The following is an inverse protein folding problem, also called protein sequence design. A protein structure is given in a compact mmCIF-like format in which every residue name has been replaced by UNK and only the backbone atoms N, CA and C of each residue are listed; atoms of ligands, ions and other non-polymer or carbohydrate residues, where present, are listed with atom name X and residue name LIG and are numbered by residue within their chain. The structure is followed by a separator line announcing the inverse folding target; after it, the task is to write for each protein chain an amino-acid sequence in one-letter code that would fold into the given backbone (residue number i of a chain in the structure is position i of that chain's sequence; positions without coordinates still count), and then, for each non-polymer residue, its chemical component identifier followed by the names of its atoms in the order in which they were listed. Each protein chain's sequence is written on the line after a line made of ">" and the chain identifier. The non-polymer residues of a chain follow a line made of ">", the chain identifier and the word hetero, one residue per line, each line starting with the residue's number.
data_IF_431210106693
#
_entry.id   IF_431210106693
#
_cell.length_a   1.000
_cell.length_b   1.000
_cell.length_c   1.000
_cell.angle_alpha   90.00
_cell.angle_beta   90.00
_cell.angle_gamma   90.00
#
_symmetry.space_group_name_H-M   'P 1'
#
loop_
_entity.id
_entity.type
_entity.pdbx_description
1 polymer ?
#
# COMPACT_ATOMS: atom_id res chain seq x y z
N UNK A 1 14.48 7.21 -0.99
CA UNK A 1 13.50 7.59 -2.01
C UNK A 1 12.69 6.24 -1.76
N UNK A 2 13.26 4.59 -2.15
CA UNK A 2 12.54 3.27 -1.20
C UNK A 2 12.30 3.39 0.19
N UNK A 3 12.10 3.63 1.01
CA UNK A 3 11.89 4.08 2.33
C UNK A 3 10.37 5.27 2.56
N UNK A 4 11.00 6.29 1.64
CA UNK A 4 9.31 7.24 1.61
C UNK A 4 8.19 6.07 0.78
N UNK A 5 8.45 5.50 -0.23
CA UNK A 5 7.33 4.41 -0.94
C UNK A 5 7.09 3.71 0.21
N UNK A 6 7.59 2.88 0.74
CA UNK A 6 7.64 1.97 1.89
C UNK A 6 6.43 2.75 2.50
N UNK A 7 6.40 4.04 3.37
CA UNK A 7 5.88 4.17 4.48
C UNK A 7 4.73 5.09 3.79
N UNK A 8 4.52 5.19 2.54
CA UNK A 8 3.65 6.03 1.74
C UNK A 8 2.32 4.85 2.14
N UNK A 9 2.74 3.55 1.56
CA UNK A 9 1.90 2.51 1.57
C UNK A 9 1.36 1.91 2.95
N UNK A 10 2.18 1.59 3.75
CA UNK A 10 1.98 1.78 5.03
C UNK A 10 1.14 2.52 5.72
N UNK A 11 1.18 3.70 4.85
CA UNK A 11 -0.02 4.73 5.94
C UNK A 11 -1.29 4.36 5.02
N UNK A 12 -1.46 4.19 3.49
CA UNK A 12 -2.44 4.21 2.88
C UNK A 12 -3.58 2.57 3.03
N UNK A 13 -2.57 1.71 3.38
CA UNK A 13 -2.70 0.62 3.51
C UNK A 13 -3.51 -0.46 5.15
N UNK A 14 -2.50 0.85 6.08
CA UNK A 14 -2.50 -0.01 7.42
C UNK A 14 -2.90 0.93 8.34
N UNK A 15 -2.55 2.13 8.25
CA UNK A 15 -2.79 3.67 9.13
C UNK A 15 -4.14 3.78 8.87
N UNK A 16 -4.22 4.19 7.83
CA UNK A 16 -5.55 4.99 6.94
C UNK A 16 -6.98 4.84 6.98
N UNK A 17 -6.84 2.96 7.07
CA UNK A 17 -8.64 2.40 6.82
C UNK A 17 -8.30 2.18 8.80
N UNK A 18 -7.96 2.16 9.35
CA UNK A 18 -7.72 1.99 10.94
C UNK A 18 -8.56 3.60 11.69
N UNK A 19 -7.52 4.75 10.90
CA UNK A 19 -7.23 5.89 11.54
C UNK A 19 -8.65 6.71 10.96
N UNK A 20 -8.90 6.23 9.80
CA UNK A 20 -10.60 6.37 9.14
C UNK A 20 -11.32 6.28 9.87
N UNK A 21 -11.76 5.28 10.06
CA UNK A 21 -12.70 4.46 10.66
C UNK A 21 -12.94 5.06 11.98
N UNK A 22 -11.61 5.61 12.90
CA UNK A 22 -11.91 6.56 14.56
C UNK A 22 -12.08 7.97 13.93
N UNK A 23 -11.59 8.85 12.99
CA UNK A 23 -12.03 10.19 12.34
C UNK A 23 -13.44 9.99 12.53
N UNK A 24 -13.54 9.14 11.62
CA UNK A 24 -15.59 9.11 10.95
C UNK A 24 -16.28 8.88 12.59
N UNK A 25 -16.31 7.78 13.62
CA UNK A 25 -16.81 7.76 14.35
C UNK A 25 -16.76 8.96 15.65
N UNK A 26 -15.49 9.19 16.24
CA UNK A 26 -15.32 10.23 16.86
C UNK A 26 -15.54 11.66 16.41
N UNK A 27 -15.04 12.23 15.09
CA UNK A 27 -15.17 13.38 14.59
C UNK A 27 -16.51 13.36 13.82
N UNK A 28 -16.68 12.92 12.79
CA UNK A 28 -17.88 13.44 11.75
C UNK A 28 -19.21 13.07 12.25
N UNK A 29 -19.05 11.68 12.42
CA UNK A 29 -20.64 11.03 13.45
C UNK A 29 -21.26 12.37 14.40
N UNK A 30 -20.39 12.72 15.76
CA UNK A 30 -21.28 13.52 16.07
C UNK A 30 -20.86 14.74 15.72
N UNK A 31 -19.99 15.84 14.53
CA UNK A 31 -20.66 16.74 13.71
C UNK A 31 -22.07 16.50 13.54
N UNK A 32 -22.23 15.39 12.57
CA UNK A 32 -23.57 15.11 11.77
C UNK A 32 -24.63 14.86 12.85
N UNK A 33 -24.33 14.61 14.14
CA UNK A 33 -25.66 15.01 15.04
C UNK A 33 -25.95 13.22 15.32
N UNK A 34 -24.84 12.03 14.93
CA UNK A 34 -25.14 10.70 14.69
C UNK A 34 -24.51 10.36 16.26
N UNK A 35 -24.71 8.85 16.75
CA UNK A 35 -24.24 8.08 17.29
C UNK A 35 -22.87 7.68 17.24
N UNK A 36 -21.85 7.57 18.22
CA UNK A 36 -20.53 6.83 18.21
C UNK A 36 -21.31 5.65 18.36
N UNK A 37 -20.57 4.04 17.13
CA UNK A 37 -20.44 2.99 17.38
C UNK A 37 -19.28 2.19 18.39
N UNK A 38 -19.10 2.72 19.92
CA UNK A 38 -18.07 2.35 20.82
C UNK A 38 -17.09 0.87 20.72
N UNK A 39 -18.22 -0.33 19.98
CA UNK A 39 -17.10 -1.45 19.53
C UNK A 39 -16.34 -1.25 18.43
N UNK A 40 -16.95 -0.32 17.55
CA UNK A 40 -16.32 0.12 15.95
C UNK A 40 -14.66 0.93 16.66
N UNK A 41 -14.71 1.81 17.91
CA UNK A 41 -13.94 3.13 18.14
C UNK A 41 -12.85 2.10 19.08
N UNK A 42 -13.58 0.92 19.86
CA UNK A 42 -12.67 -0.29 20.75
C UNK A 42 -11.56 -0.74 19.84
N UNK A 43 -11.99 -1.37 18.91
CA UNK A 43 -11.77 -2.52 17.67
C UNK A 43 -10.51 -2.18 16.93
N UNK A 44 -10.50 -0.35 16.56
CA UNK A 44 -9.98 0.64 15.75
C UNK A 44 -8.54 1.06 16.64
N UNK A 45 -8.98 1.04 18.39
CA UNK A 45 -8.18 2.09 18.67
C UNK A 45 -7.15 0.71 19.33
N UNK A 46 -7.67 -0.18 19.51
CA UNK A 46 -6.37 -1.43 19.68
C UNK A 46 -5.87 -1.77 18.25
N UNK A 47 -6.10 -1.75 17.35
CA UNK A 47 -5.42 -1.76 15.79
C UNK A 47 -4.40 -0.43 15.63
N UNK A 48 -5.09 0.53 16.16
CA UNK A 48 -4.31 2.04 15.85
C UNK A 48 -2.90 1.79 16.66
N UNK A 49 -3.41 1.38 18.26
CA UNK A 49 -1.94 1.05 18.68
C UNK A 49 -0.80 0.30 18.54
N UNK A 50 -1.37 -0.80 18.10
CA UNK A 50 -0.16 -1.74 17.55
C UNK A 50 0.19 -1.15 16.47
N UNK A 51 -0.22 -0.52 15.63
CA UNK A 51 0.17 0.23 14.49
C UNK A 51 1.43 1.30 14.28
N UNK A 52 1.09 2.31 15.56
CA UNK A 52 1.52 3.09 16.55
C UNK A 52 3.17 2.13 17.42
N UNK A 53 2.88 0.98 17.84
CA UNK A 53 4.15 0.75 17.77
C UNK A 53 5.13 0.18 17.11
N UNK A 54 4.94 0.06 15.96
CA UNK A 54 5.74 -0.29 14.48
C UNK A 54 6.45 0.84 14.24
N UNK A 55 5.26 2.34 14.26
CA UNK A 55 5.77 3.70 14.00
C UNK A 55 7.01 4.17 15.05
N UNK A 56 6.63 3.95 16.81
CA UNK A 56 7.62 4.16 17.22
C UNK A 56 9.24 3.34 17.36
N UNK A 57 8.85 1.98 17.01
CA UNK A 57 10.53 1.22 16.83
C UNK A 57 10.67 2.19 15.48
N UNK A 58 10.18 2.43 14.50
CA UNK A 58 11.06 3.45 13.17
C UNK A 58 11.20 4.15 13.44
N UNK A 59 10.88 5.13 14.29
CA UNK A 59 11.36 6.56 14.92
C UNK A 59 12.28 6.54 15.96
N UNK A 60 12.27 5.26 16.83
CA UNK A 60 13.53 5.51 17.28
C UNK A 60 15.09 4.80 16.64
N UNK A 61 14.98 5.00 15.70
CA UNK A 61 16.26 4.96 14.79
C UNK A 61 16.13 5.89 13.21
N UNK A 62 15.16 7.00 13.51
CA UNK A 62 15.08 8.15 12.14
C UNK A 62 14.40 9.26 12.59
N UNK A 63 14.61 10.42 12.51
CA UNK A 63 13.84 11.44 12.47
C UNK A 63 12.52 11.47 11.82
N UNK A 64 12.29 11.09 10.92
CA UNK A 64 11.00 10.73 10.11
C UNK A 64 10.95 9.53 9.24
N UNK A 65 9.75 9.10 8.65
CA UNK A 65 9.60 8.15 8.65
C UNK A 65 9.93 7.65 7.49
N UNK A 66 10.27 8.06 6.50
CA UNK A 66 11.16 8.22 5.10
C UNK A 66 12.57 8.18 5.69
N UNK A 67 13.06 8.64 6.53
CA UNK A 67 14.27 8.71 6.84
C UNK A 67 14.53 10.34 7.32
N UNK A 68 15.63 10.62 7.26
CA UNK A 68 16.16 12.04 7.78
C UNK A 68 15.51 13.20 7.60
N UNK A 69 15.02 12.88 7.04
CA UNK A 69 14.11 14.58 6.09
C UNK A 69 12.72 14.19 6.04
N UNK A 70 11.75 14.63 6.27
CA UNK A 70 10.77 15.35 5.97
C UNK A 70 9.96 15.08 4.37
N UNK A 71 8.93 14.13 4.48
CA UNK A 71 8.84 13.64 2.75
C UNK A 71 7.39 13.80 2.51
N UNK A 72 6.71 12.83 2.11
CA UNK A 72 5.66 12.53 1.52
C UNK A 72 4.93 11.93 2.87
N UNK A 73 5.90 11.06 2.85
CA UNK A 73 5.45 9.82 3.78
C UNK A 73 5.22 10.41 5.47
N UNK A 74 5.07 11.61 5.59
CA UNK A 74 5.04 11.96 6.78
C UNK A 74 4.03 13.49 6.67
N UNK A 75 3.76 13.50 5.32
CA UNK A 75 3.18 14.68 4.99
C UNK A 75 1.58 14.00 4.84
N UNK A 76 1.32 13.11 4.11
CA UNK A 76 0.10 12.39 4.21
C UNK A 76 -0.39 11.83 5.75
N UNK A 77 -0.07 11.73 6.56
CA UNK A 77 -0.74 11.57 7.99
C UNK A 77 -1.33 12.85 8.56
N UNK A 78 -0.55 13.90 8.03
CA UNK A 78 -1.17 15.05 8.85
C UNK A 78 -2.59 15.53 8.59
N UNK A 79 -3.17 15.39 7.96
CA UNK A 79 -5.08 15.46 8.08
C UNK A 79 -5.34 15.09 9.18
N UNK A 80 -5.17 13.39 9.01
CA UNK A 80 -5.98 12.72 9.45
C UNK A 80 -5.44 12.47 11.14
N UNK A 81 -4.32 12.64 11.54
CA UNK A 81 -3.75 13.22 12.65
C UNK A 81 -4.46 13.97 13.06
N UNK A 82 -4.52 14.94 12.32
CA UNK A 82 -5.03 15.99 13.17
C UNK A 82 -6.22 16.26 13.96
N UNK A 83 -6.94 15.65 13.01
CA UNK A 83 -8.47 15.20 13.25
C UNK A 83 -8.39 14.24 14.77
N UNK A 84 -7.45 13.26 15.21
CA UNK A 84 -7.55 12.17 15.97
C UNK A 84 -7.10 13.00 17.40
N UNK A 85 -5.89 14.05 16.83
CA UNK A 85 -5.57 15.04 18.14
C UNK A 85 -7.05 15.38 18.64
N UNK A 86 -7.96 15.92 17.95
CA UNK A 86 -8.86 16.72 18.68
C UNK A 86 -9.76 15.59 19.74
N UNK A 87 -9.29 14.16 19.61
CA UNK A 87 -10.41 13.45 20.08
C UNK A 87 -9.40 12.31 21.36
N UNK A 88 -10.27 11.76 22.06
CA UNK A 88 -9.26 10.49 22.91
C UNK A 88 -8.41 9.73 22.73
N UNK A 89 -8.36 9.91 21.09
CA UNK A 89 -7.23 8.81 20.73
C UNK A 89 -6.34 9.86 20.88
N UNK A 90 -5.85 10.89 21.25
CA UNK A 90 -4.46 11.47 20.82
C UNK A 90 -3.66 11.02 21.92
N UNK A 91 -3.87 10.18 22.91
CA UNK A 91 -3.95 9.31 24.15
C UNK A 91 -2.74 8.66 23.98
N UNK A 92 -2.76 7.63 23.01
CA UNK A 92 -2.18 6.44 21.75
C UNK A 92 -0.77 7.05 21.29
N UNK A 93 -1.22 8.10 20.60
CA UNK A 93 -0.02 8.55 20.15
C UNK A 93 0.86 9.56 21.58
N UNK A 94 0.46 10.20 22.13
CA UNK A 94 1.26 10.42 23.35
C UNK A 94 1.96 9.48 24.15
N UNK A 95 1.30 8.41 24.24
CA UNK A 95 2.03 6.99 25.49
C UNK A 95 3.54 6.66 24.64
N UNK A 96 3.72 7.59 23.35
CA UNK A 96 4.56 6.37 22.36
C UNK A 96 5.96 7.71 21.80
N UNK A 97 6.84 7.85 22.88
CA UNK A 97 7.97 9.50 23.17
C UNK A 97 8.62 9.81 21.51
N UNK A 98 8.46 8.57 21.00
CA UNK A 98 9.19 8.83 19.11
C UNK A 98 8.03 9.07 18.65
N UNK A 99 7.08 8.81 18.55
CA UNK A 99 5.85 8.73 17.32
C UNK A 99 5.29 10.08 17.85
N UNK A 100 5.23 10.38 19.10
CA UNK A 100 4.61 11.87 20.07
C UNK A 100 5.75 13.46 19.41
N UNK A 101 6.61 12.53 19.50
CA UNK A 101 7.90 13.56 19.00
C UNK A 101 7.80 14.19 17.69
N UNK A 102 7.29 13.23 16.83
CA UNK A 102 7.58 13.40 14.99
C UNK A 102 6.24 13.74 15.04
N UNK A 103 4.68 13.56 15.69
CA UNK A 103 2.99 14.02 15.68
C UNK A 103 3.57 16.07 15.80
N UNK A 104 4.64 15.97 16.93
CA UNK A 104 4.55 17.28 16.93
C UNK A 104 5.65 18.43 16.11
N UNK A 105 6.08 17.40 15.37
CA UNK A 105 7.65 18.06 14.66
C UNK A 105 6.57 18.44 13.07
N UNK A 106 5.72 16.96 12.60
CA UNK A 106 4.61 17.56 11.34
C UNK A 106 4.51 18.52 11.51
N UNK A 107 3.07 18.55 13.08
CA UNK A 107 2.53 19.61 12.91
C UNK A 107 2.57 20.95 13.02
N UNK A 108 4.11 21.16 13.58
CA UNK A 108 4.78 22.15 13.95
C UNK A 108 5.13 22.93 12.67
N UNK A 109 4.84 22.56 10.96
CA UNK A 109 5.18 22.71 10.03
C UNK A 109 4.73 23.84 9.61
N UNK A 110 5.39 24.93 8.84
CA UNK A 110 4.72 26.45 8.62
C UNK A 110 3.76 26.21 7.50
N UNK A 111 3.77 25.07 6.73
CA UNK A 111 2.55 24.71 5.29
C UNK A 111 1.56 24.71 5.99
N UNK A 112 1.46 23.55 7.18
CA UNK A 112 0.22 23.17 8.14
C UNK A 112 -0.10 24.09 8.88
N UNK A 113 0.58 25.13 9.38
CA UNK A 113 -0.55 26.18 10.37
C UNK A 113 -1.13 26.86 9.03
N UNK A 114 -0.49 27.04 7.76
CA UNK A 114 -1.75 27.86 6.93
C UNK A 114 -3.16 26.92 6.56
N UNK A 115 -2.17 25.70 6.42
CA UNK A 115 -4.21 25.25 6.51
C UNK A 115 -5.01 24.79 7.22
N UNK A 116 -4.65 24.50 8.84
CA UNK A 116 -5.06 25.19 9.59
C UNK A 116 -5.66 25.95 9.75
N UNK A 117 -5.43 27.42 9.45
CA UNK A 117 -5.76 29.20 9.38
C UNK A 117 -7.53 28.77 8.28
N UNK A 118 -7.07 28.30 7.58
CA UNK A 118 -7.61 27.81 6.14
C UNK A 118 -9.18 27.33 6.83
N UNK A 119 -9.00 26.05 7.50
CA UNK A 119 -9.68 25.08 7.89
C UNK A 119 -10.34 25.89 9.06
N UNK A 120 -9.93 26.47 10.47
CA UNK A 120 -11.09 27.09 11.13
C UNK A 120 -11.99 28.43 10.48
N UNK A 121 -11.00 28.97 9.00
CA UNK A 121 -11.77 29.93 8.80
C UNK A 121 -13.16 29.26 8.15
N UNK A 122 -13.42 27.83 7.71
CA UNK A 122 -14.47 27.60 6.62
C UNK A 122 -15.38 27.02 8.08
N UNK A 123 -14.87 26.35 8.99
CA UNK A 123 -15.55 25.64 10.29
C UNK A 123 -16.33 26.37 11.17
N UNK A 124 -16.25 27.76 10.51
CA UNK A 124 -17.06 28.85 11.63
C UNK A 124 -16.70 28.97 13.40
N UNK A 125 -15.01 28.90 13.37
CA UNK A 125 -14.80 28.89 14.97
C UNK A 125 -15.24 27.87 15.56
N UNK A 126 -15.27 26.57 15.31
CA UNK A 126 -15.16 25.64 15.95
C UNK A 126 -14.00 25.18 17.21
N UNK A 127 -14.04 25.46 18.48
CA UNK A 127 -13.11 25.58 19.15
C UNK A 127 -12.24 24.83 19.60
N UNK A 128 -12.79 22.63 18.66
CA UNK A 128 -12.41 21.79 18.99
C UNK A 128 -11.01 21.71 18.08
N UNK A 129 -10.30 22.20 17.07
CA UNK A 129 -9.73 21.98 16.31
C UNK A 129 -8.36 22.21 16.42
N UNK A 130 -7.73 21.80 17.34
CA UNK A 130 -5.92 21.59 17.80
C UNK A 130 -5.92 22.75 18.77
N UNK A 131 -4.77 22.20 19.61
CA UNK A 131 -4.09 23.19 20.41
C UNK A 131 -2.62 23.25 20.30
N UNK A 132 -2.20 24.69 20.87
CA UNK A 132 -0.65 24.93 21.13
C UNK A 132 0.16 24.51 21.47
N UNK A 133 1.46 23.86 20.71
CA UNK A 133 2.68 23.39 20.70
C UNK A 133 3.41 23.82 21.26
N UNK A 134 4.22 23.78 22.35
CA UNK A 134 4.98 24.28 23.02
C UNK A 134 6.86 23.96 21.80
N UNK A 135 7.72 25.37 21.58
CA UNK A 135 8.63 25.13 20.58
C UNK A 135 9.25 24.56 21.28
N UNK A 136 10.92 23.82 20.83
CA UNK A 136 11.98 23.66 21.13
C UNK A 136 13.21 23.08 19.65
N UNK A 137 13.97 23.43 19.68
CA UNK A 137 14.43 23.22 18.13
C UNK A 137 15.57 22.41 18.40
N UNK A 138 16.08 21.24 17.36
CA UNK A 138 17.19 20.91 17.85
C UNK A 138 18.39 21.65 16.18
N UNK A 139 19.64 21.57 16.84
CA UNK A 139 20.79 22.07 15.84
C UNK A 139 21.21 21.12 15.02
N UNK A 140 22.33 21.52 14.07
CA UNK A 140 22.79 20.61 12.71
C UNK A 140 24.00 19.38 13.06
N UNK A 141 23.98 18.67 12.27
CA UNK A 141 25.20 17.77 12.26
C UNK A 141 24.90 16.19 10.86
N UNK A 142 25.63 16.94 9.96
CA UNK A 142 25.98 15.90 9.54
C UNK A 142 25.93 14.44 8.87
N UNK A 143 24.97 14.57 7.55
CA UNK A 143 25.17 13.27 6.71
C UNK A 143 26.48 12.88 6.33
N UNK A 144 26.80 11.44 6.52
CA UNK A 144 27.53 10.55 5.48
C UNK A 144 26.65 9.65 4.23
N UNK A 145 27.08 9.45 3.32
CA UNK A 145 26.95 8.85 2.08
C UNK A 145 27.74 7.57 1.57
N UNK A 146 27.35 6.12 2.68
CA UNK A 146 27.96 5.14 1.88
C UNK A 146 27.71 4.55 0.84
N UNK A 147 28.51 4.16 -0.17
CA UNK A 147 28.14 3.15 -1.39
C UNK A 147 28.00 1.83 -1.51
N UNK A 148 26.63 1.27 -1.58
CA UNK A 148 26.43 -0.07 -1.80
C UNK A 148 27.43 -0.83 -2.50
N UNK A 149 27.93 -1.94 -1.68
CA UNK A 149 28.07 -3.26 -2.70
C UNK A 149 27.20 -4.29 -3.07
N UNK A 150 26.73 -4.05 -4.33
CA UNK A 150 25.60 -4.86 -5.12
C UNK A 150 25.79 -6.80 -4.23
N UNK A 151 25.06 -6.96 -2.59
CA UNK A 151 24.75 -8.70 -3.00
C UNK A 151 23.68 -8.80 -3.72
N UNK A 152 23.66 -10.08 -3.73
CA UNK A 152 22.24 -10.44 -5.05
C UNK A 152 20.98 -10.01 -4.39
N UNK A 153 19.84 -9.57 -4.58
CA UNK A 153 18.69 -9.70 -4.96
C UNK A 153 18.03 -10.85 -4.21
N UNK A 154 17.09 -10.71 -2.77
CA UNK A 154 16.25 -11.91 -2.31
C UNK A 154 14.69 -11.63 -1.78
N UNK A 155 13.61 -12.53 -2.45
CA UNK A 155 12.40 -12.06 -2.43
C UNK A 155 12.14 -13.11 -1.51
N UNK A 156 11.51 -12.81 -0.48
CA UNK A 156 11.08 -13.80 0.43
C UNK A 156 9.45 -13.64 0.22
N UNK A 157 8.91 -14.88 0.26
CA UNK A 157 7.00 -14.85 0.05
C UNK A 157 6.95 -16.26 -0.17
N UNK A 158 5.48 -16.08 -0.23
CA UNK A 158 4.84 -17.59 -1.28
C UNK A 158 4.08 -17.31 -2.35
N UNK A 159 4.86 -18.07 -3.20
CA UNK A 159 4.54 -18.01 -4.90
C UNK A 159 2.85 -18.10 -5.13
N UNK A 160 1.85 -18.35 -4.32
CA UNK A 160 0.34 -18.03 -4.19
C UNK A 160 0.55 -16.96 -3.95
N UNK A 161 0.85 -15.99 -3.02
CA UNK A 161 0.81 -14.96 -2.55
C UNK A 161 0.77 -13.25 -4.11
N UNK A 162 -0.67 -12.97 -4.19
CA UNK A 162 -0.79 -11.71 -5.30
C UNK A 162 0.10 -10.68 -5.01
N UNK A 163 0.70 -10.11 -4.01
CA UNK A 163 1.56 -9.04 -3.82
C UNK A 163 3.24 -9.89 -3.87
N UNK A 164 3.28 -10.96 -3.80
CA UNK A 164 4.16 -11.73 -4.15
C UNK A 164 4.89 -11.74 -5.72
N UNK A 165 3.70 -11.72 -6.50
CA UNK A 165 3.43 -12.04 -7.41
C UNK A 165 3.93 -11.19 -8.76
N UNK A 166 3.42 -9.63 -7.74
CA UNK A 166 3.56 -8.93 -8.03
C UNK A 166 5.15 -7.96 -8.10
N UNK A 167 5.83 -8.55 -7.29
CA UNK A 167 7.30 -8.51 -7.39
C UNK A 167 8.54 -8.89 -8.83
N UNK A 168 7.61 -10.64 -8.38
CA UNK A 168 8.35 -11.58 -9.38
C UNK A 168 8.28 -10.90 -10.69
N UNK A 169 6.84 -10.45 -10.73
CA UNK A 169 6.59 -9.98 -12.32
C UNK A 169 7.41 -8.64 -12.71
N UNK A 170 7.45 -7.91 -11.99
CA UNK A 170 8.18 -6.75 -11.86
C UNK A 170 9.91 -7.38 -11.84
N UNK A 171 10.38 -8.06 -11.31
CA UNK A 171 11.83 -8.68 -11.61
C UNK A 171 12.08 -9.45 -12.70
N UNK A 172 10.96 -10.30 -13.08
CA UNK A 172 10.70 -10.72 -14.72
C UNK A 172 10.68 -9.84 -15.82
N UNK A 173 10.15 -8.99 -15.89
CA UNK A 173 9.77 -7.48 -16.26
C UNK A 173 11.15 -6.97 -16.93
N UNK A 174 12.21 -6.88 -15.88
CA UNK A 174 13.32 -6.43 -15.57
C UNK A 174 14.61 -6.94 -15.73
N UNK A 175 14.10 -8.68 -15.96
CA UNK A 175 15.38 -9.93 -16.07
C UNK A 175 16.63 -9.43 -15.24
N UNK A 176 16.32 -9.18 -13.85
CA UNK A 176 16.74 -8.88 -13.06
C UNK A 176 17.04 -10.77 -11.98
N UNK A 177 17.90 -11.24 -11.54
CA UNK A 177 18.76 -12.50 -10.88
C UNK A 177 18.25 -12.21 -9.49
N UNK A 178 17.35 -13.23 -9.28
CA UNK A 178 17.06 -13.03 -7.80
C UNK A 178 17.20 -14.47 -6.59
N UNK A 179 17.51 -14.15 -5.46
CA UNK A 179 17.15 -16.09 -4.36
C UNK A 179 15.48 -15.39 -4.15
N UNK A 180 14.69 -16.65 -4.40
CA UNK A 180 13.65 -16.79 -3.61
C UNK A 180 13.16 -17.61 -2.92
N UNK A 181 13.01 -16.60 -1.33
CA UNK A 181 13.28 -17.36 -0.39
C UNK A 181 11.56 -17.82 0.01
N UNK A 182 10.87 -19.05 0.23
CA UNK A 182 9.98 -19.32 0.57
C UNK A 182 9.71 -19.47 2.16
N UNK A 183 8.53 -18.59 2.18
CA UNK A 183 7.70 -17.82 3.18
C UNK A 183 6.75 -19.22 3.90
N UNK A 184 6.29 -20.20 4.34
CA UNK A 184 5.59 -20.91 4.55
C UNK A 184 4.43 -20.24 5.61
N UNK A 185 3.09 -19.58 4.60
CA UNK A 185 2.00 -19.37 5.47
C UNK A 185 1.06 -20.24 5.56
N UNK A 186 0.97 -21.57 5.28
CA UNK A 186 -0.17 -22.26 5.35
C UNK A 186 0.11 -23.02 6.69
N UNK A 187 1.10 -23.66 7.03
CA UNK A 187 1.25 -24.49 8.10
C UNK A 187 1.70 -24.43 9.22
N UNK A 188 2.78 -23.22 9.09
CA UNK A 188 3.14 -22.56 10.27
C UNK A 188 3.15 -21.28 10.90
N UNK A 189 2.43 -20.38 9.37
CA UNK A 189 2.47 -18.83 9.98
C UNK A 189 3.94 -18.32 10.31
N UNK A 190 4.67 -18.56 9.54
CA UNK A 190 6.60 -17.73 9.53
C UNK A 190 6.55 -16.66 9.24
N UNK A 191 5.48 -16.30 8.45
CA UNK A 191 5.46 -14.89 8.28
C UNK A 191 5.09 -13.24 9.89
N UNK A 192 4.86 -14.40 10.66
CA UNK A 192 4.81 -13.57 12.21
C UNK A 192 5.27 -14.04 12.54
N UNK A 193 6.44 -14.72 12.16
CA UNK A 193 7.93 -15.18 13.10
C UNK A 193 9.00 -15.28 13.15
N UNK A 194 10.12 -14.80 13.86
CA UNK A 194 11.84 -14.32 13.81
C UNK A 194 12.22 -15.46 12.57
N UNK A 195 12.94 -15.30 11.97
CA UNK A 195 13.48 -13.99 11.55
C UNK A 195 12.93 -12.72 10.67
N UNK A 196 11.94 -13.27 10.17
CA UNK A 196 10.94 -12.67 9.03
C UNK A 196 10.58 -11.25 9.65
N UNK A 197 9.81 -11.25 10.48
CA UNK A 197 9.27 -10.02 11.21
C UNK A 197 10.47 -8.68 11.09
N UNK A 198 11.26 -9.31 11.56
CA UNK A 198 12.81 -8.61 11.24
C UNK A 198 13.02 -7.69 10.16
N UNK A 199 12.05 -8.03 9.19
CA UNK A 199 12.24 -7.65 7.55
C UNK A 199 11.03 -7.03 7.32
N UNK A 200 9.75 -7.56 7.67
CA UNK A 200 8.52 -7.27 7.37
C UNK A 200 7.29 -7.11 9.08
N UNK A 201 7.81 -5.81 9.58
CA UNK A 201 7.42 -5.67 10.83
C UNK A 201 5.67 -5.85 10.52
N UNK A 202 5.29 -5.29 9.96
CA UNK A 202 3.43 -5.93 9.78
C UNK A 202 3.20 -7.65 9.73
N UNK A 203 4.11 -8.23 9.62
CA UNK A 203 4.28 -10.02 9.51
C UNK A 203 3.11 -9.96 7.95
N UNK A 204 3.59 -9.39 7.59
CA UNK A 204 2.96 -9.80 5.75
C UNK A 204 4.26 -10.31 4.70
N UNK A 205 3.88 -10.63 3.68
CA UNK A 205 4.48 -11.34 2.59
C UNK A 205 3.87 -10.13 1.35
N UNK A 206 5.28 -9.36 0.59
CA UNK A 206 6.30 -9.70 0.26
C UNK A 206 7.45 -9.09 1.15
N UNK A 207 8.75 -9.10 1.67
CA UNK A 207 9.55 -8.61 1.49
C UNK A 207 10.99 -8.66 0.68
N UNK A 208 11.75 -7.81 0.39
CA UNK A 208 12.87 -8.27 -0.52
C UNK A 208 14.02 -7.11 0.57
N UNK A 209 15.23 -8.24 0.00
CA UNK A 209 16.31 -7.34 0.47
C UNK A 209 17.51 -7.36 -0.62
N UNK A 210 18.06 -6.14 -0.99
CA UNK A 210 18.85 -5.90 -1.85
C UNK A 210 20.38 -4.89 -1.57
N UNK A 211 21.49 -5.72 -1.01
CA UNK A 211 22.29 -5.47 -0.13
C UNK A 211 22.50 -5.22 0.90
N UNK A 212 22.50 -3.85 1.55
CA UNK A 212 22.17 -3.82 2.90
C UNK A 212 20.61 -2.82 3.22
N UNK A 213 19.29 -2.87 2.30
CA UNK A 213 18.43 -2.28 2.14
C UNK A 213 17.35 -3.70 1.66
N UNK A 214 16.37 -3.32 3.03
CA UNK A 214 15.65 -4.41 3.22
C UNK A 214 14.19 -3.53 3.26
N UNK A 215 13.63 -4.00 2.18
CA UNK A 215 12.07 -3.32 1.58
C UNK A 215 11.16 -4.30 1.65
N UNK A 216 9.30 -3.88 2.34
CA UNK A 216 8.09 -4.41 2.11
C UNK A 216 7.29 -3.86 1.67
N UNK A 217 6.33 -3.84 1.35
CA UNK A 217 5.45 -3.50 0.42
C UNK A 217 5.73 -3.48 -0.70
N UNK A 218 4.57 -4.22 -1.31
CA UNK A 218 5.22 -5.33 -2.77
C UNK A 218 5.02 -4.06 -4.14
N UNK A 219 4.01 -3.17 -3.77
CA UNK A 219 3.98 -1.22 -5.01
C UNK A 219 5.60 -0.67 -4.80
N UNK A 220 5.94 -0.15 -3.23
CA UNK A 220 7.16 -0.02 -2.80
C UNK A 220 8.46 -0.51 -3.36
N UNK A 221 8.17 -2.05 -3.45
CA UNK A 221 9.35 -2.71 -3.92
C UNK A 221 9.55 -2.87 -5.34
N UNK A 222 8.50 -2.74 -6.05
CA UNK A 222 8.78 -2.19 -7.46
C UNK A 222 8.95 -1.65 -7.80
N UNK A 223 7.90 -0.03 -7.12
CA UNK A 223 8.54 1.37 -7.69
C UNK A 223 10.05 1.31 -7.54
N UNK A 224 10.76 0.85 -6.62
CA UNK A 224 12.63 0.64 -6.08
C UNK A 224 12.94 0.06 -7.46
N UNK A 225 12.53 -1.18 -7.34
CA UNK A 225 12.91 -2.16 -8.55
C UNK A 225 12.93 -1.35 -10.25
N UNK A 226 11.93 -1.10 -10.20
CA UNK A 226 11.89 0.04 -11.60
C UNK A 226 12.52 1.10 -11.36
N UNK A 227 12.92 2.13 -10.66
CA UNK A 227 13.99 3.21 -10.59
C UNK A 227 15.30 2.54 -10.49
N UNK A 228 15.46 1.61 -9.46
CA UNK A 228 17.04 1.49 -9.66
C UNK A 228 17.76 0.50 -10.44
N UNK A 229 16.86 0.17 -11.07
CA UNK A 229 17.52 -0.38 -12.56
C UNK A 229 16.39 -0.16 -13.54
N UNK A 230 16.25 1.37 -13.62
CA UNK A 230 15.88 1.73 -15.14
C UNK A 230 16.30 1.35 -16.46
N UNK A 231 17.47 1.25 -16.63
CA UNK A 231 18.74 0.48 -17.51
C UNK A 231 18.56 -0.56 -17.76
N UNK A 232 17.41 -1.90 -17.41
CA UNK A 232 17.46 -3.04 -17.46
C UNK A 232 15.82 -3.62 -18.12
N UNK A 233 15.98 -4.35 -18.58
CA UNK A 233 14.54 -4.62 -18.76
C UNK A 233 13.11 -4.30 -19.67
N UNK A 234 12.06 -4.11 -19.12
CA UNK A 234 10.78 -3.04 -19.48
C UNK A 234 11.00 -1.99 -18.79
N UNK A 235 10.91 -0.95 -19.30
CA UNK A 235 10.64 0.56 -18.93
C UNK A 235 9.48 0.69 -18.28
N UNK A 236 9.12 0.58 -16.89
CA UNK A 236 7.73 0.21 -16.06
C UNK A 236 7.38 1.38 -15.41
N UNK A 237 8.54 2.52 -15.77
CA UNK A 237 8.17 3.38 -15.34
C UNK A 237 8.72 4.82 -16.07
N UNK A 238 8.03 6.25 -16.81
CA UNK A 238 8.27 7.00 -17.82
C UNK A 238 9.41 7.51 -17.16
N UNK A 239 10.14 8.17 -17.71
CA UNK A 239 11.15 9.42 -17.47
C UNK A 239 10.26 10.88 -17.39
N UNK A 240 9.68 10.93 -18.11
CA UNK A 240 9.15 12.44 -17.98
C UNK A 240 8.27 12.14 -16.59
N UNK A 241 8.11 13.59 -16.10
CA UNK A 241 7.42 13.98 -14.77
C UNK A 241 5.75 13.67 -15.03
N UNK A 242 5.69 14.37 -16.11
CA UNK A 242 3.73 14.37 -16.00
C UNK A 242 3.23 12.82 -16.59
N UNK A 243 4.33 12.23 -17.30
CA UNK A 243 3.38 10.81 -18.11
C UNK A 243 3.74 9.75 -16.37
N UNK A 244 4.78 9.99 -15.55
CA UNK A 244 4.75 9.61 -14.42
C UNK A 244 3.31 10.04 -13.19
N UNK A 245 3.27 11.22 -13.57
CA UNK A 245 2.19 11.97 -12.71
C UNK A 245 0.52 10.74 -12.88
N UNK A 246 0.61 10.25 -14.55
CA UNK A 246 -0.58 9.47 -15.01
C UNK A 246 -0.57 8.24 -14.53
N UNK A 247 1.00 7.67 -14.51
CA UNK A 247 0.91 6.34 -13.98
C UNK A 247 0.94 6.21 -12.84
N UNK A 248 1.42 6.93 -11.84
CA UNK A 248 0.96 7.32 -10.53
C UNK A 248 -0.60 7.12 -10.07
N UNK A 249 -1.53 8.05 -10.79
CA UNK A 249 -2.93 8.25 -10.84
C UNK A 249 -3.37 6.80 -10.78
N UNK A 250 -2.97 5.93 -12.02
CA UNK A 250 -3.58 4.50 -12.01
C UNK A 250 -2.67 3.66 -10.95
N UNK A 251 -2.39 3.46 -10.41
CA UNK A 251 -1.23 2.85 -9.17
C UNK A 251 -2.28 3.20 -8.10
N UNK A 252 -2.51 4.74 -7.85
CA UNK A 252 -3.38 4.53 -6.42
C UNK A 252 -4.87 3.95 -7.17
N UNK A 253 -5.57 4.19 -7.86
CA UNK A 253 -6.94 3.58 -8.72
C UNK A 253 -6.51 2.02 -7.88
N UNK A 254 -5.30 1.59 -8.73
CA UNK A 254 -5.17 0.13 -8.83
C UNK A 254 -5.40 -0.24 -7.20
N UNK A 255 -4.47 0.38 -6.44
CA UNK A 255 -4.43 0.22 -5.22
C UNK A 255 -5.85 0.50 -4.25
N UNK A 256 -6.46 1.60 -4.47
CA UNK A 256 -7.18 2.09 -3.65
C UNK A 256 -9.18 1.61 -4.27
N UNK A 257 -8.82 1.05 -5.55
CA UNK A 257 -10.15 1.20 -5.78
C UNK A 257 -10.07 -0.64 -6.45
N UNK A 258 -9.40 -0.44 -7.46
CA UNK A 258 -9.93 -2.26 -8.23
C UNK A 258 -9.57 -3.16 -6.99
N UNK A 259 -8.16 -2.83 -6.37
CA UNK A 259 -7.73 -4.22 -5.53
C UNK A 259 -8.03 -4.45 -4.44
N UNK A 260 -9.20 -3.25 -3.76
CA UNK A 260 -9.88 -3.46 -2.60
C UNK A 260 -11.09 -4.49 -2.81
N UNK A 261 -11.52 -4.23 -3.78
CA UNK A 261 -12.52 -5.21 -4.35
C UNK A 261 -12.21 -6.58 -4.91
N UNK A 262 -11.23 -6.16 -5.72
CA UNK A 262 -10.66 -7.41 -6.47
C UNK A 262 -9.82 -8.52 -5.69
N UNK A 263 -9.08 -7.93 -4.78
CA UNK A 263 -8.57 -9.42 -3.64
C UNK A 263 -9.59 -9.69 -2.47
N UNK A 264 -11.41 -9.07 -2.27
CA UNK A 264 -11.73 -9.72 -1.47
C UNK A 264 -12.51 -10.80 -2.48
N UNK A 265 -13.21 -10.58 -3.91
CA UNK A 265 -13.05 -11.75 -4.61
C UNK A 265 -12.77 -12.62 -5.02
N UNK A 266 -11.10 -12.36 -4.88
CA UNK A 266 -10.15 -13.52 -4.62
C UNK A 266 -10.20 -14.17 -3.65
N UNK A 267 -10.32 -13.71 -2.42
CA UNK A 267 -10.44 -14.45 -1.97
C UNK A 267 -11.65 -15.14 -1.20
N UNK A 268 -12.24 -15.10 -1.45
CA UNK A 268 -13.69 -15.74 -1.34
C UNK A 268 -13.92 -17.03 -2.82
N UNK A 269 -13.68 -16.22 -4.03
CA UNK A 269 -13.48 -17.53 -4.85
C UNK A 269 -12.19 -18.36 -5.03
N UNK A 270 -10.95 -18.16 -4.71
CA UNK A 270 -9.94 -19.09 -4.98
C UNK A 270 -9.26 -19.30 -3.52
N UNK A 271 -9.00 -18.22 -2.48
CA UNK A 271 -8.49 -18.88 -1.39
C UNK A 271 -9.21 -19.27 -0.47
N UNK A 272 -10.08 -19.38 -0.68
CA UNK A 272 -11.13 -19.89 0.34
C UNK A 272 -11.82 -21.77 -0.15
N UNK A 273 -12.38 -21.84 -1.01
CA UNK A 273 -11.90 -23.33 -1.99
C UNK A 273 -10.88 -23.83 -1.96
N UNK A 274 -9.34 -23.15 -1.89
CA UNK A 274 -8.37 -24.34 -1.48
C UNK A 274 -8.00 -24.67 -0.37
N UNK A 275 -8.57 -23.40 0.77
CA UNK A 275 -8.72 -24.13 2.27
C UNK A 275 -9.94 -24.68 2.09
N UNK A 276 -10.39 -25.33 1.85
CA UNK A 276 -11.73 -25.49 2.01
C UNK A 276 -12.83 -24.98 2.92
N UNK A 277 -12.60 -23.76 2.61
CA UNK A 277 -14.15 -23.16 3.45
C UNK A 277 -15.10 -22.46 2.59
N UNK A 278 -15.95 -22.34 3.01
CA UNK A 278 -17.12 -21.60 2.39
C UNK A 278 -17.15 -20.36 2.02
N UNK A 279 -17.63 -19.98 0.43
CA UNK A 279 -17.76 -18.70 -0.04
C UNK A 279 -18.96 -18.41 0.15
N UNK A 280 -18.63 -17.13 1.00
CA UNK A 280 -19.94 -15.92 0.80
C UNK A 280 -20.37 -15.14 0.05
N UNK A 281 -21.31 -15.75 -0.75
CA UNK A 281 -21.83 -15.42 -2.13
C UNK A 281 -22.45 -13.89 -1.93
N UNK A 282 -23.04 -13.44 -0.60
CA UNK A 282 -23.09 -12.00 -0.37
C UNK A 282 -22.07 -11.15 -0.43
N UNK A 283 -21.19 -11.31 0.16
CA UNK A 283 -19.76 -10.80 -0.12
C UNK A 283 -19.32 -10.88 -1.79
N UNK A 284 -19.23 -12.12 -2.26
CA UNK A 284 -18.88 -11.94 -3.83
C UNK A 284 -19.91 -11.41 -4.70
N UNK A 285 -21.49 -11.23 -4.68
CA UNK A 285 -22.50 -10.40 -5.28
C UNK A 285 -22.05 -9.22 -5.05
N UNK A 286 -22.03 -8.68 -3.96
CA UNK A 286 -21.77 -7.01 -4.09
C UNK A 286 -20.35 -6.64 -4.45
N UNK A 287 -19.17 -7.43 -4.28
CA UNK A 287 -18.41 -7.23 -4.89
C UNK A 287 -18.11 -7.10 -6.37
N UNK A 288 -18.49 -8.39 -6.91
CA UNK A 288 -18.79 -8.73 -7.91
C UNK A 288 -19.81 -6.72 -8.65
N UNK A 289 -20.71 -6.66 -8.33
CA UNK A 289 -21.41 -5.28 -8.86
C UNK A 289 -20.32 -4.02 -8.50
N UNK A 290 -19.70 -3.74 -7.16
CA UNK A 290 -18.79 -3.00 -7.19
C UNK A 290 -17.47 -3.18 -8.71
N UNK A 291 -17.07 -4.11 -8.92
CA UNK A 291 -15.84 -4.60 -9.48
C UNK A 291 -16.73 -4.48 -11.29
N UNK A 292 -18.06 -4.56 -11.01
CA UNK A 292 -18.36 -4.28 -12.86
C UNK A 292 -18.26 -2.66 -12.78
N UNK A 293 -18.70 -2.08 -11.69
CA UNK A 293 -18.75 -0.27 -11.72
C UNK A 293 -17.19 0.29 -11.63
N UNK A 294 -16.34 -0.20 -11.32
CA UNK A 294 -14.78 0.10 -11.67
C UNK A 294 -14.56 -0.30 -13.19
N UNK A 295 -14.66 -1.43 -13.56
CA UNK A 295 -13.87 -1.81 -15.13
C UNK A 295 -15.06 -1.03 -16.24
N UNK A 296 -16.45 -0.25 -15.81
CA UNK A 296 -16.91 0.36 -16.89
C UNK A 296 -15.90 1.88 -16.79
N UNK A 297 -15.43 2.28 -15.93
CA UNK A 297 -14.08 3.41 -16.11
C UNK A 297 -13.06 2.89 -16.60
N UNK A 298 -12.63 2.17 -16.44
CA UNK A 298 -11.63 1.41 -17.21
C UNK A 298 -11.61 1.25 -18.96
N UNK A 299 -13.19 0.54 -18.87
CA UNK A 299 -13.58 0.76 -20.32
C UNK A 299 -13.59 2.11 -20.83
N UNK A 300 -13.98 2.92 -20.49
CA UNK A 300 -14.13 3.98 -21.14
C UNK A 300 -12.89 4.81 -21.05
N UNK A 301 -11.72 4.56 -20.59
CA UNK A 301 -10.43 5.20 -20.24
C UNK A 301 -9.79 4.01 -21.80
N UNK A 302 -9.71 3.02 -21.38
CA UNK A 302 -8.98 2.16 -22.13
C UNK A 302 -9.40 2.11 -23.93
N UNK A 303 -10.93 3.23 -23.84
CA UNK A 303 -11.11 3.54 -24.86
C UNK A 303 -10.06 4.39 -26.16
N UNK A 304 -9.60 5.39 -25.14
CA UNK A 304 -8.50 6.53 -25.61
C UNK A 304 -7.27 6.16 -25.35
N UNK A 305 -6.79 4.84 -24.62
CA UNK A 305 -5.42 4.75 -24.36
C UNK A 305 -5.32 3.06 -24.26
N UNK A 306 -4.30 2.88 -24.90
CA UNK A 306 -3.35 1.70 -24.75
C UNK A 306 -3.38 0.62 -23.64
N UNK A 307 -2.69 1.28 -22.76
CA UNK A 307 -2.60 0.93 -21.23
C UNK A 307 -3.45 1.86 -20.04
N UNK A 308 -3.43 1.73 -19.26
CA UNK A 308 -4.32 2.52 -17.56
C UNK A 308 -2.98 3.58 -17.69
N UNK A 309 -1.67 3.14 -17.89
CA UNK A 309 -0.40 4.51 -17.59
C UNK A 309 -0.36 5.17 -18.89
N UNK A 310 -1.28 5.33 -19.72
CA UNK A 310 -0.82 5.85 -21.15
C UNK A 310 -0.52 4.83 -22.53
N UNK A 311 0.57 5.20 -22.96
CA UNK A 311 0.49 4.23 -24.49
C UNK A 311 1.96 2.80 -24.07
N UNK A 312 2.12 2.97 -23.11
CA UNK A 312 3.37 1.82 -22.89
C UNK A 312 3.14 1.02 -21.34
N UNK A 313 3.24 -0.52 -21.13
CA UNK A 313 3.26 -1.47 -20.36
C UNK A 313 3.86 -0.60 -19.14
N UNK A 314 3.15 -0.29 -18.17
CA UNK A 314 4.00 0.29 -16.94
C UNK A 314 3.39 -0.32 -15.62
N UNK A 315 3.56 0.10 -14.84
CA UNK A 315 3.69 -0.61 -13.37
C UNK A 315 1.94 -0.60 -12.79
N UNK A 316 1.15 0.60 -13.34
CA UNK A 316 0.08 0.55 -12.87
C UNK A 316 -1.05 -0.07 -13.99
N UNK A 317 -0.61 -1.30 -15.19
CA UNK A 317 -0.83 -2.12 -15.58
C UNK A 317 -0.28 -3.63 -14.78
N UNK A 318 1.19 -3.29 -14.47
CA UNK A 318 1.83 -4.44 -14.01
C UNK A 318 1.14 -5.24 -12.15
N UNK A 319 0.34 -4.12 -11.51
CA UNK A 319 -0.07 -4.53 -10.15
C UNK A 319 -1.49 -5.20 -10.67
N UNK A 320 -2.03 -5.41 -11.64
CA UNK A 320 -3.47 -5.80 -12.00
C UNK A 320 -3.03 -7.44 -11.91
N UNK A 321 -2.01 -7.95 -12.21
CA UNK A 321 -1.92 -8.74 -13.26
C UNK A 321 -2.11 -9.97 -12.34
N UNK A 322 -1.90 -10.27 -10.96
CA UNK A 322 -1.89 -11.30 -10.27
C UNK A 322 -3.24 -11.22 -10.00
N UNK A 323 -4.28 -10.79 -9.51
CA UNK A 323 -5.33 -10.17 -9.19
C UNK A 323 -6.43 -10.98 -10.87
N UNK A 324 -6.51 -10.34 -11.67
CA UNK A 324 -6.76 -10.32 -12.58
C UNK A 324 -6.70 -12.13 -13.25
N UNK A 325 -5.27 -12.45 -13.36
CA UNK A 325 -5.25 -14.06 -13.64
C UNK A 325 -5.77 -14.64 -12.23
N UNK A 326 -6.28 -14.75 -11.39
CA UNK A 326 -6.74 -14.93 -10.41
C UNK A 326 -8.64 -14.99 -10.40
N UNK A 327 -8.73 -14.04 -10.99
CA UNK A 327 -10.47 -13.95 -11.32
C UNK A 327 -10.83 -14.78 -12.68
N UNK A 328 -9.72 -14.77 -13.32
CA UNK A 328 -10.17 -15.50 -14.93
C UNK A 328 -10.14 -16.61 -14.64
N UNK A 329 -9.55 -17.37 -13.75
CA UNK A 329 -9.94 -18.35 -12.95
C UNK A 329 -11.66 -18.55 -12.10
N UNK A 330 -12.46 -17.60 -12.59
CA UNK A 330 -13.48 -17.91 -11.84
C UNK A 330 -14.84 -17.59 -12.82
N UNK A 331 -15.79 -17.59 -12.20
CA UNK A 331 -17.53 -16.61 -12.48
C UNK A 331 -17.16 -15.37 -13.05
N UNK A 332 -15.95 -14.59 -12.31
CA UNK A 332 -15.80 -13.10 -12.19
C UNK A 332 -15.37 -12.81 -13.68
N UNK A 333 -14.65 -13.56 -14.53
CA UNK A 333 -14.00 -13.44 -15.72
C UNK A 333 -15.21 -12.64 -16.72
N UNK A 334 -16.19 -13.34 -16.72
CA UNK A 334 -17.51 -12.30 -17.30
C UNK A 334 -17.64 -11.39 -17.57
N UNK A 335 -17.52 -10.28 -16.40
CA UNK A 335 -17.72 -8.62 -16.29
C UNK A 335 -16.28 -8.39 -17.12
N UNK A 336 -15.01 -8.81 -17.36
CA UNK A 336 -13.76 -8.43 -18.45
C UNK A 336 -14.18 -8.49 -19.68
N UNK A 337 -14.75 -9.75 -19.92
CA UNK A 337 -15.37 -10.45 -21.15
C UNK A 337 -16.21 -9.56 -21.79
N UNK A 338 -17.36 -9.01 -21.48
CA UNK A 338 -18.18 -8.17 -21.18
C UNK A 338 -17.88 -6.78 -21.81
N UNK A 339 -16.54 -6.61 -21.46
CA UNK A 339 -16.12 -5.08 -21.72
C UNK A 339 -14.86 -5.16 -22.72
N UNK A 340 -15.21 -4.52 -24.06
CA UNK A 340 -13.91 -5.14 -25.39
C UNK A 340 -12.69 -4.18 -25.16
N UNK A 341 -11.97 -3.09 -24.47
CA UNK A 341 -11.39 -2.82 -24.29
C UNK A 341 -10.69 -2.89 -23.04
N UNK A 342 -11.53 -3.45 -22.18
CA UNK A 342 -10.69 -4.47 -20.78
C UNK A 342 -10.13 -5.44 -21.30
N UNK A 343 -11.48 -6.32 -22.02
CA UNK A 343 -10.65 -7.61 -22.38
C UNK A 343 -9.40 -7.57 -23.30
N UNK A 344 -9.35 -6.77 -23.76
CA UNK A 344 -7.99 -6.62 -24.87
C UNK A 344 -7.10 -6.18 -24.00
N UNK A 345 -7.06 -5.43 -23.22
CA UNK A 345 -6.27 -4.77 -22.11
C UNK A 345 -5.93 -6.27 -21.59
N UNK A 346 -6.61 -6.62 -20.82
CA UNK A 346 -6.44 -7.80 -20.24
C UNK A 346 -5.80 -8.80 -20.78
N UNK A 347 -5.84 -9.42 -21.95
CA UNK A 347 -5.42 -10.01 -22.83
C UNK A 347 -3.81 -10.21 -23.26
N UNK A 348 -3.10 -8.88 -23.42
CA UNK A 348 -2.46 -8.09 -23.75
C UNK A 348 -1.28 -8.21 -22.58
N UNK A 349 -1.69 -7.63 -21.37
CA UNK A 349 -0.90 -8.06 -20.23
C UNK A 349 -0.80 -8.99 -19.68
N UNK A 350 -1.59 -10.29 -19.60
CA UNK A 350 -1.67 -11.92 -19.20
C UNK A 350 -0.76 -12.42 -20.38
N UNK A 351 -0.40 -11.82 -21.62
CA UNK A 351 0.14 -12.56 -22.54
C UNK A 351 1.73 -12.37 -22.60
N UNK A 352 2.34 -11.57 -21.61
CA UNK A 352 3.42 -10.91 -21.57
C UNK A 352 4.24 -12.16 -20.91
N UNK A 353 5.89 -12.61 -21.26
CA UNK A 353 6.57 -13.29 -20.79
C UNK A 353 7.10 -13.53 -19.77
N UNK A 354 6.69 -12.02 -19.15
CA UNK A 354 8.03 -12.04 -17.37
C UNK A 354 6.25 -12.40 -16.87
N UNK A 355 5.06 -12.68 -17.06
CA UNK A 355 3.80 -12.78 -16.82
C UNK A 355 3.51 -14.29 -16.69
N UNK A 356 3.86 -15.03 -17.65
CA UNK A 356 4.39 -16.52 -18.19
C UNK A 356 5.12 -17.57 -17.34
N UNK A 357 6.17 -17.19 -16.49
CA UNK A 357 7.00 -17.38 -16.34
C UNK A 357 6.82 -17.22 -14.45
N UNK A 358 6.17 -16.53 -13.85
CA UNK A 358 5.18 -16.41 -13.27
C UNK A 358 4.07 -17.05 -12.72
N UNK A 359 3.85 -17.48 -13.93
CA UNK A 359 2.47 -18.56 -13.87
C UNK A 359 3.39 -19.98 -14.03
N UNK A 360 4.14 -20.13 -14.19
CA UNK A 360 4.88 -21.28 -14.14
C UNK A 360 5.27 -21.82 -12.49
N UNK A 361 5.72 -20.47 -12.51
CA UNK A 361 6.27 -20.83 -10.83
C UNK A 361 5.24 -20.96 -9.66
N UNK A 362 4.08 -20.85 -9.78
CA UNK A 362 2.73 -20.97 -9.43
C UNK A 362 2.63 -22.69 -8.86
N UNK A 363 2.62 -23.13 -10.55
CA UNK A 363 2.36 -24.37 -11.03
C UNK A 363 3.34 -25.54 -10.41
N UNK A 364 4.43 -25.10 -10.02
CA UNK A 364 5.72 -26.33 -9.46
C UNK A 364 5.33 -26.22 -7.83
N UNK A 365 4.88 -25.14 -7.63
CA UNK A 365 4.32 -24.59 -6.01
C UNK A 365 3.09 -26.05 -5.41
N UNK A 366 2.60 -26.04 -6.07
CA UNK A 366 1.29 -27.12 -6.49
C UNK A 366 2.03 -28.35 -5.86
N UNK A 367 2.42 -28.61 -6.88
CA UNK A 367 2.94 -30.39 -6.88
C UNK A 367 4.01 -30.99 -5.98
N UNK A 368 3.97 -30.43 -4.93
CA UNK A 368 4.64 -31.04 -3.84
C UNK A 368 4.28 -30.77 -2.47
#
# INVERSE_FOLDING_TARGET
>A
MALVSVWMEVESHTFQDTASKLSYELVIKPMLGSTIDEAVVEQNQEKLDKILEVYEARLAGSKYLGGEEFSLADLHHLPIINFLFGTKIKALFNGKPNVSAWCAAILARPAWEKVICVLRSLMGGVENVVLEVPISRPGPYGGRSNLYIAMGIKLYGHPFSAPVQKVIACLEEKHLEYEFVVIDIISTDQHKQEPFISINPFGQIPALEDGDLKLFESRAITQYLANTYANKGTPLIPRDPKKMAIVSVWIEVESHTFNQTASKLTYELVAKPIFGKTIDEAVVEQNQEKLGQILEVYEAHLAGSKYLGGEEFSLADLHHLPAINYLFGTKIKALFDGKPNVSAWCADILARPAWEKVVERMKHSTEK
#
